data_IF_312789317867
#
_entry.id   IF_312789317867
#
_cell.length_a   1.000
_cell.length_b   1.000
_cell.length_c   1.000
_cell.angle_alpha   90.00
_cell.angle_beta   90.00
_cell.angle_gamma   90.00
#
_symmetry.space_group_name_H-M   'P 1'
#
loop_
_entity.id
_entity.type
_entity.pdbx_description
1 polymer ?
#
# COMPACT_ATOMS: atom_id res chain seq x y z
N UNK A 1 8.50 -21.52 -9.89
CA UNK A 1 8.36 -20.59 -10.92
C UNK A 1 7.94 -19.16 -11.05
N UNK A 2 7.27 -19.03 -10.09
CA UNK A 2 6.66 -17.71 -10.15
C UNK A 2 7.47 -16.14 -10.49
N UNK A 3 9.07 -16.83 -10.66
CA UNK A 3 9.61 -15.22 -11.45
C UNK A 3 8.98 -14.63 -13.03
N UNK A 4 8.86 -15.64 -13.73
CA UNK A 4 8.85 -15.25 -15.84
C UNK A 4 7.39 -14.38 -15.85
N UNK A 5 5.97 -15.03 -15.11
CA UNK A 5 4.52 -14.76 -15.23
C UNK A 5 4.46 -13.33 -15.10
N UNK A 6 4.93 -12.89 -13.81
CA UNK A 6 5.14 -11.58 -13.08
C UNK A 6 5.96 -10.18 -14.12
N UNK A 7 6.93 -10.47 -14.84
CA UNK A 7 7.16 -9.65 -16.11
C UNK A 7 6.27 -9.55 -16.65
N UNK A 8 5.62 -10.15 -17.33
CA UNK A 8 4.39 -9.93 -18.31
C UNK A 8 3.34 -9.23 -17.71
N UNK A 9 2.85 -9.31 -16.74
CA UNK A 9 1.29 -8.86 -16.03
C UNK A 9 2.05 -7.54 -15.61
N UNK A 10 3.27 -7.06 -14.94
CA UNK A 10 3.88 -6.16 -14.45
C UNK A 10 3.96 -4.89 -15.73
N UNK A 11 4.36 -5.20 -17.05
CA UNK A 11 4.62 -4.57 -18.16
C UNK A 11 2.66 -3.91 -18.63
N UNK A 12 1.72 -4.25 -18.10
CA UNK A 12 0.58 -3.71 -18.23
C UNK A 12 -0.15 -3.30 -16.87
N UNK A 13 0.32 -3.74 -15.55
CA UNK A 13 0.13 -2.78 -14.67
C UNK A 13 0.48 -1.66 -14.38
N UNK A 14 1.95 -1.49 -14.20
CA UNK A 14 2.76 -0.26 -14.41
C UNK A 14 3.04 0.67 -15.03
N UNK A 15 2.55 2.30 -15.25
CA UNK A 15 2.87 2.74 -15.99
C UNK A 15 3.42 4.25 -15.33
N UNK A 16 4.80 4.06 -15.13
CA UNK A 16 5.61 5.11 -14.07
C UNK A 16 5.35 6.23 -15.39
N UNK A 17 5.39 7.63 -14.73
CA UNK A 17 6.12 8.77 -15.12
C UNK A 17 7.05 8.90 -16.23
N UNK A 18 6.88 9.19 -17.76
CA UNK A 18 8.34 8.93 -18.43
C UNK A 18 8.40 10.81 -19.33
N UNK A 19 9.00 11.57 -18.99
CA UNK A 19 10.27 11.58 -18.22
C UNK A 19 9.47 11.97 -16.55
N UNK A 20 10.22 11.44 -15.42
CA UNK A 20 9.85 11.68 -14.69
C UNK A 20 9.52 12.85 -13.64
N UNK A 21 8.74 13.11 -13.18
CA UNK A 21 8.37 15.05 -12.95
C UNK A 21 9.47 16.07 -12.25
N UNK A 22 10.16 14.93 -11.28
CA UNK A 22 11.35 15.76 -10.60
C UNK A 22 12.69 14.79 -10.74
N UNK A 23 13.86 15.64 -9.79
CA UNK A 23 15.15 14.83 -9.97
C UNK A 23 15.29 14.64 -8.30
N UNK A 24 16.36 14.05 -8.52
CA UNK A 24 17.44 14.52 -6.90
C UNK A 24 18.73 14.28 -7.39
N UNK A 25 18.99 14.69 -6.50
CA UNK A 25 20.70 15.76 -6.90
C UNK A 25 21.40 15.14 -5.05
N UNK A 26 22.54 15.40 -5.07
CA UNK A 26 23.33 15.00 -3.56
C UNK A 26 23.27 16.35 -3.14
N UNK A 27 23.12 16.82 -2.36
CA UNK A 27 23.48 17.95 -1.57
C UNK A 27 24.93 17.97 -1.12
N UNK A 28 26.07 18.77 -1.97
CA UNK A 28 26.76 18.77 -1.82
C UNK A 28 27.42 20.03 -0.43
N UNK A 29 26.62 20.62 -0.17
CA UNK A 29 26.53 21.71 1.17
C UNK A 29 25.94 21.12 2.27
N UNK A 30 25.46 19.82 2.05
CA UNK A 30 24.41 19.54 3.58
C UNK A 30 25.21 17.76 3.82
N UNK A 31 26.44 17.36 3.68
CA UNK A 31 26.91 15.90 4.44
C UNK A 31 26.26 14.95 3.45
N UNK A 32 25.75 14.87 1.93
CA UNK A 32 25.60 14.02 1.70
C UNK A 32 23.97 13.57 1.57
N UNK A 33 23.01 14.28 2.00
CA UNK A 33 22.10 14.11 2.35
C UNK A 33 21.45 14.61 0.52
N UNK A 34 20.64 13.70 0.21
CA UNK A 34 19.78 13.93 -0.94
C UNK A 34 18.70 15.10 -0.97
N UNK A 35 18.53 15.55 -2.78
CA UNK A 35 17.75 16.89 -2.54
C UNK A 35 16.45 16.69 -3.97
N UNK A 36 15.67 17.09 -3.78
CA UNK A 36 14.76 17.07 -4.92
C UNK A 36 14.78 18.59 -5.08
N UNK A 37 14.81 18.94 -5.99
CA UNK A 37 15.15 20.90 -6.60
C UNK A 37 13.72 21.32 -6.77
N UNK A 38 12.76 20.48 -7.31
CA UNK A 38 11.42 20.65 -7.48
C UNK A 38 10.37 20.86 -6.45
N UNK A 39 11.07 20.06 -5.12
CA UNK A 39 10.58 20.46 -3.98
C UNK A 39 10.95 21.66 -2.77
N UNK A 40 9.75 22.71 -1.98
CA UNK A 40 10.55 23.74 -1.71
C UNK A 40 11.50 23.35 -0.13
N UNK A 41 12.61 23.48 -0.31
CA UNK A 41 13.11 23.14 0.60
C UNK A 41 12.72 24.41 2.09
N UNK A 42 12.80 23.13 3.46
CA UNK A 42 12.28 23.49 4.55
C UNK A 42 13.39 22.26 5.20
N UNK A 43 13.31 22.66 6.42
CA UNK A 43 14.22 21.76 7.57
C UNK A 43 13.28 20.49 8.04
N UNK A 44 12.07 20.76 7.68
CA UNK A 44 10.64 19.61 7.84
C UNK A 44 10.98 18.31 6.98
N UNK A 45 12.08 18.50 5.83
CA UNK A 45 12.07 17.96 4.39
C UNK A 45 13.35 16.92 4.25
N UNK A 46 12.75 15.65 4.61
CA UNK A 46 14.64 14.79 3.96
C UNK A 46 13.95 14.16 2.76
N UNK A 47 15.01 14.25 2.05
CA UNK A 47 14.66 13.15 0.96
C UNK A 47 15.69 12.20 0.70
N UNK A 48 15.27 10.94 0.53
CA UNK A 48 15.87 9.50 0.42
C UNK A 48 16.80 8.99 -0.36
N UNK A 49 17.49 7.83 -0.10
CA UNK A 49 17.76 6.65 -1.11
C UNK A 49 17.80 5.64 -0.43
N UNK A 50 16.96 4.30 -0.93
CA UNK A 50 17.15 3.03 0.26
C UNK A 50 17.41 2.21 -0.63
N UNK A 51 17.88 1.18 0.23
CA UNK A 51 18.79 0.04 -0.94
C UNK A 51 17.37 -0.83 -0.11
N UNK A 52 16.82 -1.73 -1.60
CA UNK A 52 15.92 -2.87 -1.25
C UNK A 52 16.42 -4.19 -1.21
N UNK A 53 15.86 -4.78 -0.35
CA UNK A 53 15.97 -6.41 -0.12
C UNK A 53 16.27 -7.12 -1.64
N UNK A 54 15.60 -6.44 -2.28
CA UNK A 54 15.93 -6.74 -3.72
C UNK A 54 16.93 -6.07 -4.68
N UNK A 55 18.14 -5.70 -4.44
CA UNK A 55 19.26 -4.63 -5.02
C UNK A 55 18.59 -3.39 -5.74
N UNK A 56 17.74 -3.28 -5.69
CA UNK A 56 17.49 -1.60 -6.23
C UNK A 56 17.30 -0.90 -5.04
N UNK A 57 17.08 0.64 -5.61
CA UNK A 57 17.18 1.79 -4.85
C UNK A 57 16.03 2.05 -5.14
N UNK A 58 15.47 2.49 -4.19
CA UNK A 58 13.99 3.25 -3.80
C UNK A 58 14.52 4.81 -3.40
N UNK A 59 13.60 5.86 -4.28
CA UNK A 59 13.64 7.03 -3.49
C UNK A 59 12.62 7.67 -2.75
N UNK A 60 12.35 8.25 -1.59
CA UNK A 60 11.07 8.63 -0.53
C UNK A 60 11.87 10.01 -0.32
N UNK A 61 10.52 10.64 0.22
CA UNK A 61 10.53 11.86 0.86
C UNK A 61 9.72 11.64 2.26
N UNK A 62 10.72 12.42 3.46
CA UNK A 62 9.76 12.43 4.66
C UNK A 62 9.63 14.08 5.36
N UNK A 63 8.30 14.11 5.31
CA UNK A 63 7.73 15.30 6.08
C UNK A 63 7.48 15.51 7.54
N UNK A 64 8.40 16.13 7.91
CA UNK A 64 8.03 16.00 9.66
C UNK A 64 7.19 17.03 9.87
N UNK A 65 5.97 17.19 10.36
CA UNK A 65 5.39 17.99 11.59
C UNK A 65 5.54 18.03 12.79
N UNK A 66 6.21 19.22 13.39
CA UNK A 66 6.09 19.53 15.06
C UNK A 66 5.18 19.27 15.46
N UNK A 67 4.18 18.59 15.31
CA UNK A 67 2.48 18.52 15.97
C UNK A 67 2.11 17.47 15.47
N UNK A 68 2.84 16.11 14.82
CA UNK A 68 2.46 15.13 14.71
C UNK A 68 2.66 13.61 15.82
N UNK A 69 1.72 12.87 16.16
CA UNK A 69 1.48 12.03 17.22
C UNK A 69 1.59 10.58 15.91
N UNK A 70 1.52 10.84 15.04
CA UNK A 70 1.57 9.58 13.97
C UNK A 70 2.22 9.81 12.74
N UNK A 71 2.79 8.53 11.81
CA UNK A 71 3.42 8.84 11.08
C UNK A 71 2.57 8.28 9.37
N UNK A 72 2.26 8.60 8.47
CA UNK A 72 2.01 8.28 7.78
C UNK A 72 2.62 7.64 6.55
N UNK A 73 2.30 6.29 6.18
CA UNK A 73 3.13 5.80 5.15
C UNK A 73 2.46 5.15 3.58
N UNK A 74 3.00 6.26 3.01
CA UNK A 74 2.00 6.23 1.31
C UNK A 74 2.67 5.65 0.23
N UNK A 75 1.84 4.58 0.13
CA UNK A 75 1.99 3.68 -1.01
C UNK A 75 1.31 4.08 -2.38
N UNK A 76 2.02 5.41 -3.57
CA UNK A 76 0.95 6.23 -4.40
C UNK A 76 0.46 5.72 -5.28
N UNK A 77 -0.72 6.30 -6.06
CA UNK A 77 -1.39 5.22 -7.16
C UNK A 77 -0.64 4.91 -8.94
N UNK A 78 -1.26 4.13 -9.53
CA UNK A 78 -0.56 4.32 -11.06
C UNK A 78 -0.16 5.44 -11.65
N UNK A 79 0.84 5.80 -12.67
CA UNK A 79 1.06 6.80 -13.13
C UNK A 79 0.91 8.27 -12.50
N UNK A 80 1.57 7.91 -11.06
CA UNK A 80 2.06 8.62 -10.40
C UNK A 80 3.28 9.04 -9.69
N UNK A 81 4.50 10.06 -9.74
CA UNK A 81 5.27 9.84 -8.73
C UNK A 81 5.62 10.78 -7.61
N UNK A 82 6.81 10.85 -6.91
CA UNK A 82 7.01 11.47 -5.95
C UNK A 82 6.96 13.16 -6.01
N UNK A 83 7.12 13.93 -7.34
CA UNK A 83 7.33 15.22 -7.73
C UNK A 83 5.60 15.36 -7.79
N UNK A 84 5.01 14.34 -8.68
CA UNK A 84 2.93 14.95 -8.90
C UNK A 84 3.03 14.90 -7.03
N UNK A 85 2.99 13.93 -6.53
CA UNK A 85 2.41 13.57 -5.00
C UNK A 85 2.76 14.77 -4.27
N UNK A 86 3.72 15.50 -4.15
CA UNK A 86 4.40 16.28 -2.99
C UNK A 86 3.08 17.41 -2.31
N UNK A 87 2.56 18.20 -3.60
CA UNK A 87 1.47 19.14 -2.85
C UNK A 87 0.54 18.20 -1.99
N UNK A 88 0.25 17.21 -2.52
CA UNK A 88 -1.08 16.48 -1.80
C UNK A 88 -0.19 15.90 -0.23
N UNK A 89 1.28 15.54 -0.41
CA UNK A 89 1.51 15.64 1.01
C UNK A 89 1.95 16.13 1.89
N UNK A 90 2.08 17.58 1.13
CA UNK A 90 2.48 18.48 2.62
C UNK A 90 0.50 19.18 3.05
N UNK A 91 -0.15 19.22 2.10
CA UNK A 91 -1.70 19.40 2.32
C UNK A 91 -2.23 18.40 3.49
N UNK A 92 -1.85 17.03 2.93
CA UNK A 92 -2.18 15.69 4.38
C UNK A 92 -1.65 16.32 5.61
N UNK A 93 -0.31 16.34 5.70
CA UNK A 93 0.66 16.51 6.76
C UNK A 93 0.42 17.69 7.64
N UNK A 94 -0.45 18.77 6.88
CA UNK A 94 -0.35 19.88 7.48
C UNK A 94 -2.09 19.41 8.29
N UNK A 95 -2.96 19.37 7.58
CA UNK A 95 -4.61 19.29 7.52
C UNK A 95 -4.51 18.73 8.57
N UNK A 96 -3.46 17.24 8.59
CA UNK A 96 -4.05 16.45 9.79
C UNK A 96 -3.05 16.27 11.01
N UNK A 97 -1.82 16.89 10.99
CA UNK A 97 -0.73 17.34 11.84
C UNK A 97 0.02 15.44 12.13
N UNK A 98 0.45 15.25 11.30
CA UNK A 98 1.18 14.05 10.64
C UNK A 98 2.42 14.26 10.22
N UNK A 99 3.63 13.48 10.45
CA UNK A 99 4.54 12.78 9.80
C UNK A 99 4.03 12.19 8.39
N UNK A 100 4.74 12.76 7.24
CA UNK A 100 4.47 12.12 6.07
C UNK A 100 5.51 11.15 5.61
N UNK A 101 5.86 9.58 4.96
CA UNK A 101 6.66 9.42 4.12
C UNK A 101 5.97 9.00 3.13
N UNK A 102 6.51 9.35 1.90
CA UNK A 102 6.01 9.11 0.87
C UNK A 102 7.43 8.81 -0.20
N UNK A 103 7.49 7.18 -0.93
CA UNK A 103 7.96 6.30 -1.80
C UNK A 103 7.97 6.38 -3.30
N UNK A 104 8.85 6.23 -4.49
CA UNK A 104 8.52 6.11 -5.82
C UNK A 104 9.13 4.29 -5.39
N UNK A 105 8.19 3.48 -5.98
CA UNK A 105 8.41 2.33 -6.38
C UNK A 105 9.36 2.52 -6.72
N UNK A 106 10.50 1.03 -7.09
CA UNK A 106 11.70 0.27 -7.97
C UNK A 106 11.19 0.53 -9.84
N UNK A 107 11.40 1.25 -10.31
CA UNK A 107 11.49 1.90 -12.18
C UNK A 107 10.15 3.18 -11.72
N UNK A 108 10.00 3.60 -10.79
CA UNK A 108 9.17 4.95 -10.78
C UNK A 108 10.34 6.09 -10.27
N UNK A 109 9.58 7.25 -10.90
CA UNK A 109 10.68 8.43 -10.93
C UNK A 109 11.90 8.48 -10.81
N UNK A 110 12.99 8.82 -9.55
CA UNK A 110 14.69 8.47 -9.82
C UNK A 110 14.66 6.74 -9.17
N UNK A 111 13.66 5.81 -8.76
CA UNK A 111 14.25 4.68 -8.20
C UNK A 111 14.51 4.20 -9.49
N UNK A 112 15.47 3.14 -9.28
CA UNK A 112 16.03 2.02 -10.05
C UNK A 112 15.00 0.79 -10.07
N UNK A 113 15.76 -0.03 -10.63
CA UNK A 113 15.25 -1.27 -11.57
C UNK A 113 13.59 -1.22 -12.17
N UNK A 114 13.11 -1.86 -12.02
CA UNK A 114 11.65 -2.02 -12.92
C UNK A 114 10.37 -2.48 -11.60
N UNK A 115 9.23 -1.98 -11.89
CA UNK A 115 8.33 -1.71 -11.34
C UNK A 115 7.84 -3.72 -11.83
N UNK A 116 7.56 -4.32 -10.18
CA UNK A 116 6.89 -5.59 -10.22
C UNK A 116 6.32 -5.19 -8.46
N UNK A 117 5.12 -6.64 -8.41
CA UNK A 117 4.71 -6.88 -7.29
C UNK A 117 5.75 -7.08 -6.50
N UNK A 118 6.27 -7.91 -6.52
CA UNK A 118 7.57 -8.45 -5.44
C UNK A 118 8.63 -7.37 -5.36
N UNK A 119 8.58 -6.37 -6.13
CA UNK A 119 9.06 -4.97 -5.86
C UNK A 119 8.74 -4.70 -5.02
N UNK A 120 7.47 -3.93 -5.14
CA UNK A 120 6.33 -2.99 -4.34
C UNK A 120 6.70 -3.43 -2.84
N UNK A 121 6.81 -4.97 -2.41
CA UNK A 121 7.11 -5.18 -1.28
C UNK A 121 8.51 -4.84 -0.94
N UNK A 122 9.30 -5.17 -1.23
CA UNK A 122 10.69 -5.11 -0.96
C UNK A 122 10.82 -3.39 -1.23
N UNK A 123 10.22 -2.63 -1.56
CA UNK A 123 10.71 -1.03 -1.56
C UNK A 123 9.98 -0.64 -0.49
N UNK A 124 8.34 -0.89 -0.04
CA UNK A 124 8.00 -0.65 1.34
C UNK A 124 8.47 -1.51 2.27
N UNK A 125 9.21 -2.36 2.30
CA UNK A 125 9.59 -3.27 3.14
C UNK A 125 11.22 -2.13 3.74
N UNK A 126 11.53 -1.70 2.83
CA UNK A 126 13.11 -0.70 3.07
C UNK A 126 12.32 0.41 3.56
N UNK A 127 11.03 1.29 2.89
CA UNK A 127 10.73 2.32 3.54
C UNK A 127 10.53 2.40 5.29
N UNK A 128 9.73 1.67 5.34
CA UNK A 128 9.29 0.99 6.57
C UNK A 128 10.15 0.73 7.70
N UNK A 129 11.68 0.00 7.22
CA UNK A 129 12.80 -0.51 7.96
C UNK A 129 13.07 0.60 8.34
N UNK A 130 13.64 2.41 7.30
CA UNK A 130 13.98 3.67 7.40
C UNK A 130 13.27 4.35 8.73
N UNK A 131 11.76 4.29 8.35
CA UNK A 131 10.50 4.73 9.65
C UNK A 131 11.52 4.15 11.08
N UNK A 132 11.49 2.63 11.06
CA UNK A 132 11.93 2.29 12.41
C UNK A 132 13.80 2.36 12.71
N UNK A 133 14.35 2.77 11.88
CA UNK A 133 15.86 2.89 12.08
C UNK A 133 16.55 4.08 11.44
N UNK A 134 16.01 5.23 11.08
CA UNK A 134 16.71 6.52 11.39
C UNK A 134 15.51 7.26 11.59
N UNK A 135 14.11 7.15 12.14
CA UNK A 135 13.31 8.00 12.66
C UNK A 135 12.69 7.78 13.86
N UNK A 136 13.09 6.32 14.36
CA UNK A 136 12.53 5.54 15.32
C UNK A 136 11.15 5.39 15.69
N UNK A 137 10.53 5.74 14.72
CA UNK A 137 8.85 5.51 14.70
C UNK A 137 8.29 4.19 15.13
N UNK A 138 7.06 3.90 15.82
CA UNK A 138 6.92 2.92 16.42
C UNK A 138 5.49 2.33 15.54
N UNK A 139 5.25 0.86 15.50
CA UNK A 139 4.98 0.07 15.37
C UNK A 139 3.26 1.06 15.28
N UNK A 140 2.91 1.08 16.79
CA UNK A 140 1.52 1.76 17.27
C UNK A 140 1.68 2.83 16.71
N UNK A 141 2.48 4.04 15.73
CA UNK A 141 2.55 5.41 15.40
C UNK A 141 1.73 5.30 14.15
N UNK A 142 2.39 3.88 13.42
CA UNK A 142 2.56 4.10 12.06
C UNK A 142 1.01 3.81 11.10
N UNK A 143 0.49 4.76 10.41
CA UNK A 143 -0.38 4.33 9.62
C UNK A 143 -0.20 4.08 8.20
N UNK A 144 -0.72 3.11 7.71
CA UNK A 144 -0.24 2.57 6.26
C UNK A 144 -1.79 2.95 5.45
N UNK A 145 -1.14 3.57 4.69
CA UNK A 145 -1.96 4.38 2.93
C UNK A 145 -1.85 4.02 2.07
N UNK A 146 -2.54 3.46 1.07
CA UNK A 146 -2.48 2.75 -0.15
C UNK A 146 -3.55 2.89 -1.19
N UNK A 147 -2.85 4.19 -2.37
CA UNK A 147 -3.89 4.45 -3.20
C UNK A 147 -3.86 3.71 -4.20
N UNK A 148 -5.17 3.02 -4.94
CA UNK A 148 -5.27 2.51 -6.07
C UNK A 148 -4.22 0.96 -6.33
N UNK A 149 -3.62 0.95 -6.89
CA UNK A 149 -2.04 -0.05 -7.11
C UNK A 149 -1.61 -0.40 -5.92
N UNK A 150 -1.62 0.78 -4.86
CA UNK A 150 -0.58 0.77 -3.94
C UNK A 150 -1.30 0.19 -2.75
N UNK A 151 -2.35 0.06 -2.56
CA UNK A 151 -3.39 -0.74 -1.51
C UNK A 151 -2.61 -2.48 -1.63
N UNK A 152 -2.01 -2.40 -2.87
CA UNK A 152 -1.53 -3.79 -2.75
C UNK A 152 -0.17 -4.22 -2.13
N UNK A 153 1.27 -3.16 -1.86
CA UNK A 153 2.23 -3.27 -0.67
C UNK A 153 1.50 -3.09 0.33
N UNK A 154 0.69 -2.13 0.22
CA UNK A 154 -0.15 -1.56 1.90
C UNK A 154 -0.61 -2.56 3.06
N UNK A 155 -1.22 -3.74 2.00
CA UNK A 155 -2.17 -4.39 2.38
C UNK A 155 -0.94 -5.68 2.61
N UNK A 156 0.29 -6.04 1.77
CA UNK A 156 1.35 -7.07 1.88
C UNK A 156 1.92 -6.94 3.32
N UNK A 157 2.24 -5.55 3.56
CA UNK A 157 3.05 -4.94 4.86
C UNK A 157 2.07 -5.50 6.33
N UNK A 158 0.76 -4.70 5.63
CA UNK A 158 -0.25 -4.87 7.02
C UNK A 158 -0.44 -6.17 7.42
N UNK A 159 -0.44 -7.44 6.77
CA UNK A 159 -0.60 -8.33 7.20
C UNK A 159 0.04 -9.12 7.56
N UNK A 160 1.20 -8.82 7.77
CA UNK A 160 2.46 -9.13 8.91
C UNK A 160 3.03 -8.29 9.72
N UNK A 161 2.03 -7.25 10.20
CA UNK A 161 2.30 -5.98 11.48
C UNK A 161 1.18 -6.49 11.98
N UNK A 162 0.93 -6.52 13.36
CA UNK A 162 -0.17 -6.44 14.47
C UNK A 162 -0.73 -5.48 14.70
N UNK A 163 0.49 -4.75 15.17
CA UNK A 163 0.41 -3.12 16.22
C UNK A 163 0.33 -2.08 15.37
N UNK A 164 0.33 -2.11 14.18
CA UNK A 164 -0.04 -0.66 13.35
C UNK A 164 -1.26 0.10 13.75
N UNK A 165 -1.26 1.61 13.91
CA UNK A 165 -1.99 2.51 14.64
C UNK A 165 -2.97 2.39 13.26
N UNK A 166 -3.09 2.39 12.42
CA UNK A 166 -4.53 1.79 10.94
C UNK A 166 -3.83 1.41 9.73
N UNK A 167 -4.79 1.16 9.24
CA UNK A 167 -4.59 0.90 7.64
C UNK A 167 -5.40 2.21 6.67
N UNK A 168 -5.32 2.94 5.78
CA UNK A 168 -6.14 3.62 5.06
C UNK A 168 -5.97 3.30 3.53
N UNK A 169 -7.32 2.80 2.82
CA UNK A 169 -7.10 2.09 1.33
C UNK A 169 -7.70 3.40 0.62
N UNK A 170 -7.23 3.90 -0.20
CA UNK A 170 -8.18 5.08 -0.84
C UNK A 170 -8.41 4.34 -2.69
N UNK A 171 -9.60 4.01 -3.22
CA UNK A 171 -10.04 3.43 -4.44
C UNK A 171 -9.11 2.35 -4.47
N UNK A 172 -9.57 1.19 -3.53
CA UNK A 172 -8.69 -0.08 -3.60
C UNK A 172 -8.65 -0.77 -4.37
N UNK A 173 -7.76 -1.82 -4.34
CA UNK A 173 -7.85 -3.09 -5.61
C UNK A 173 -8.18 -4.37 -4.90
N UNK A 174 -9.40 -5.50 -5.47
CA UNK A 174 -9.21 -6.73 -4.66
C UNK A 174 -8.25 -7.38 -5.55
N UNK A 175 -7.77 -7.40 -6.28
CA UNK A 175 -6.56 -8.02 -6.73
C UNK A 175 -6.36 -7.40 -8.19
N UNK A 176 -5.38 -7.57 -8.88
CA UNK A 176 -5.21 -7.00 -10.64
C UNK A 176 -6.21 -7.66 -11.44
N UNK A 177 -6.01 -9.09 -11.20
CA UNK A 177 -7.01 -9.37 -12.65
C UNK A 177 -8.09 -9.13 -12.40
N UNK A 178 -8.99 -8.47 -11.09
CA UNK A 178 -10.69 -7.93 -10.80
C UNK A 178 -10.26 -6.52 -11.16
N UNK A 179 -9.81 -5.85 -11.27
CA UNK A 179 -9.78 -4.63 -12.33
C UNK A 179 -9.92 -4.46 -13.71
N UNK A 180 -9.55 -5.52 -14.08
CA UNK A 180 -9.75 -5.90 -15.43
C UNK A 180 -10.80 -7.11 -16.10
N UNK A 181 -11.51 -7.88 -15.41
CA UNK A 181 -12.45 -8.54 -15.37
C UNK A 181 -13.06 -9.33 -14.08
N UNK A 182 -14.45 -9.13 -14.05
CA UNK A 182 -14.83 -9.54 -12.84
C UNK A 182 -15.49 -10.66 -12.54
N UNK A 183 -13.97 -11.55 -12.23
CA UNK A 183 -13.73 -12.57 -11.81
C UNK A 183 -14.04 -13.14 -10.14
N UNK A 184 -14.46 -14.26 -9.76
CA UNK A 184 -15.18 -14.54 -8.61
C UNK A 184 -13.87 -15.36 -7.66
N UNK A 185 -13.01 -16.10 -8.54
CA UNK A 185 -12.16 -16.71 -7.91
C UNK A 185 -10.76 -16.23 -8.07
N UNK A 186 -9.46 -16.24 -6.94
CA UNK A 186 -8.40 -15.91 -6.86
C UNK A 186 -7.29 -16.94 -7.90
N UNK A 187 -6.57 -16.45 -8.49
CA UNK A 187 -6.02 -17.02 -9.65
C UNK A 187 -3.85 -17.12 -9.14
N UNK A 188 -3.59 -18.00 -9.52
CA UNK A 188 -2.11 -18.16 -8.96
C UNK A 188 -1.02 -16.86 -9.68
N UNK A 189 -1.65 -16.59 -10.78
CA UNK A 189 -1.27 -15.99 -11.48
C UNK A 189 -1.34 -14.28 -11.18
N UNK A 190 -2.56 -14.20 -10.49
CA UNK A 190 -2.82 -12.48 -10.07
C UNK A 190 -1.93 -12.11 -9.23
N UNK A 191 -1.78 -10.95 -9.46
CA UNK A 191 -1.16 -9.77 -8.51
C UNK A 191 -2.02 -9.14 -7.21
N UNK A 192 -0.96 -8.63 -6.19
CA UNK A 192 -1.98 -7.54 -5.13
C UNK A 192 -3.35 -8.21 -5.03
N UNK A 193 -3.25 -9.55 -4.21
CA UNK A 193 -4.63 -10.23 -4.20
C UNK A 193 -4.99 -9.96 -2.62
N UNK A 194 -5.08 -8.86 -2.65
CA UNK A 194 -5.71 -8.08 -1.26
C UNK A 194 -7.01 -8.65 -0.41
N UNK A 195 -7.73 -9.10 -1.56
CA UNK A 195 -8.76 -10.32 -0.98
C UNK A 195 -8.44 -11.35 -0.22
N UNK A 196 -6.84 -11.51 -0.36
CA UNK A 196 -6.55 -12.69 0.36
C UNK A 196 -5.73 -12.75 1.67
N UNK A 197 -5.60 -10.97 1.74
CA UNK A 197 -4.71 -10.31 2.64
C UNK A 197 -5.38 -9.91 3.90
N UNK A 198 -6.82 -9.06 3.50
CA UNK A 198 -6.97 -7.98 4.54
C UNK A 198 -7.58 -8.54 5.69
N UNK A 199 -8.18 -9.89 5.71
CA UNK A 199 -8.54 -10.63 6.66
C UNK A 199 -7.45 -11.17 8.05
N UNK A 200 -6.27 -10.53 7.82
CA UNK A 200 -5.08 -11.11 7.99
C UNK A 200 -4.48 -9.30 8.92
N UNK A 201 -5.45 -8.49 8.83
CA UNK A 201 -5.01 -6.89 8.91
C UNK A 201 -5.17 -6.64 10.30
N UNK A 202 -4.85 -6.57 11.50
CA UNK A 202 -5.25 -6.47 12.74
C UNK A 202 -5.19 -5.27 13.63
N UNK A 203 -5.86 -4.13 13.11
CA UNK A 203 -5.87 -2.43 13.11
C UNK A 203 -6.86 -1.75 12.48
N UNK A 204 -7.68 -0.60 12.77
CA UNK A 204 -8.76 -0.26 11.97
C UNK A 204 -8.48 0.09 11.10
N UNK A 205 -9.03 -0.34 9.79
CA UNK A 205 -9.02 0.10 8.07
C UNK A 205 -10.29 0.84 7.81
N UNK A 206 -9.60 1.83 7.24
CA UNK A 206 -11.04 2.93 6.68
C UNK A 206 -10.72 2.78 5.19
N UNK A 207 -11.57 2.36 4.26
CA UNK A 207 -12.06 2.84 3.34
C UNK A 207 -12.77 4.39 2.33
N UNK A 208 -11.98 4.24 1.18
CA UNK A 208 -12.21 5.88 0.86
C UNK A 208 -12.54 5.58 -0.59
N UNK A 209 -13.88 5.90 -1.08
CA UNK A 209 -13.75 4.95 -2.73
C UNK A 209 -14.65 5.99 -2.89
N UNK A 210 -14.97 6.80 -4.67
CA UNK A 210 -16.42 6.55 -5.18
C UNK A 210 -16.93 6.38 -6.00
N UNK A 211 -18.30 6.31 -5.78
CA UNK A 211 -19.11 5.91 -6.67
C UNK A 211 -19.59 5.80 -7.67
N UNK A 212 -18.37 6.73 -8.38
CA UNK A 212 -18.66 6.90 -10.26
C UNK A 212 -17.11 6.76 -10.70
N UNK A 213 -16.72 5.87 -9.90
CA UNK A 213 -14.94 5.56 -10.01
C UNK A 213 -15.29 4.04 -11.34
N UNK A 214 -14.85 4.79 -12.90
CA UNK A 214 -14.73 4.11 -13.69
C UNK A 214 -13.39 3.14 -13.98
N UNK A 215 -12.19 3.49 -13.30
CA UNK A 215 -11.28 3.05 -13.52
C UNK A 215 -11.27 1.25 -12.19
N UNK A 216 -11.49 1.86 -11.25
CA UNK A 216 -11.51 0.71 -10.22
C UNK A 216 -13.07 0.62 -9.36
N UNK A 217 -13.83 0.26 -9.87
CA UNK A 217 -15.10 0.05 -9.92
C UNK A 217 -15.30 -0.20 -7.97
N UNK A 218 -16.24 0.37 -7.47
CA UNK A 218 -16.36 1.06 -5.90
C UNK A 218 -16.76 -0.70 -5.07
N UNK A 219 -17.53 -1.33 -5.94
CA UNK A 219 -17.01 -2.60 -5.17
C UNK A 219 -15.98 -3.47 -4.44
N UNK A 220 -14.74 -3.08 -5.30
CA UNK A 220 -13.72 -3.30 -4.68
C UNK A 220 -13.84 -2.70 -3.52
N UNK A 221 -13.65 -1.43 -3.11
CA UNK A 221 -13.50 -0.86 -1.46
C UNK A 221 -14.52 -1.47 -0.89
N UNK A 222 -15.49 -1.60 -1.24
CA UNK A 222 -16.75 -2.46 -0.37
C UNK A 222 -16.65 -3.79 -0.26
N UNK A 223 -16.59 -4.69 -0.87
CA UNK A 223 -15.73 -5.79 -0.61
C UNK A 223 -15.00 -5.75 0.51
N UNK A 224 -13.53 -5.18 0.31
CA UNK A 224 -12.57 -5.05 1.28
C UNK A 224 -12.63 -4.74 2.56
N UNK A 225 -13.91 -3.84 2.78
CA UNK A 225 -14.53 -2.76 4.08
C UNK A 225 -15.39 -3.80 4.96
N UNK A 226 -16.00 -5.44 4.23
CA UNK A 226 -16.44 -5.80 4.18
C UNK A 226 -15.82 -7.09 4.81
N UNK A 227 -14.82 -7.48 4.37
CA UNK A 227 -14.08 -8.54 4.73
C UNK A 227 -12.20 -8.36 5.67
N UNK A 228 -13.16 -6.79 5.98
CA UNK A 228 -11.69 -6.54 7.05
C UNK A 228 -12.15 -7.01 9.14
N UNK A 229 -11.35 -7.07 9.37
CA UNK A 229 -11.27 -7.52 10.92
C UNK A 229 -11.66 -6.20 12.16
N UNK A 230 -11.56 -4.47 11.50
CA UNK A 230 -11.51 -4.12 12.55
C UNK A 230 -12.10 -2.84 11.46
N UNK A 231 -12.86 -2.90 10.23
CA UNK A 231 -13.53 -1.86 9.82
C UNK A 231 -13.71 -0.64 10.24
N UNK A 232 -13.13 0.42 10.18
CA UNK A 232 -13.83 1.72 10.83
C UNK A 232 -14.59 1.77 9.24
N UNK A 233 -15.48 3.31 9.75
CA UNK A 233 -16.70 4.01 8.92
C UNK A 233 -16.29 4.52 7.36
N UNK A 234 -16.71 3.40 6.60
CA UNK A 234 -16.00 4.26 5.17
C UNK A 234 -16.38 5.35 4.41
N UNK A 235 -15.68 6.08 3.59
CA UNK A 235 -15.98 6.98 2.95
C UNK A 235 -16.56 6.44 1.59
N UNK A 236 -17.78 6.57 1.09
CA UNK A 236 -18.50 6.52 -0.34
C UNK A 236 -18.78 7.66 -0.48
N UNK A 237 -17.65 8.19 -1.51
CA UNK A 237 -17.84 9.84 -2.19
C UNK A 237 -19.17 9.91 -3.32
N UNK A 238 -20.03 10.55 -3.17
CA UNK A 238 -21.10 10.12 -4.15
C UNK A 238 -20.66 11.13 -5.60
N UNK A 239 -20.47 10.37 -6.84
CA UNK A 239 -19.87 11.03 -7.79
C UNK A 239 -18.61 10.96 -7.88
N UNK A 240 -18.02 10.74 -6.64
CA UNK A 240 -16.42 10.91 -6.87
C UNK A 240 -16.21 9.79 -7.94
N UNK A 241 -15.22 10.16 -8.43
CA UNK A 241 -14.13 9.27 -9.49
C UNK A 241 -12.50 8.67 -9.09
N UNK A 242 -11.93 8.21 -9.76
CA UNK A 242 -10.31 7.21 -9.21
C UNK A 242 -9.58 8.43 -8.61
N UNK A 243 -9.37 9.95 -9.41
CA UNK A 243 -7.97 10.65 -8.94
C UNK A 243 -8.96 11.82 -8.67
N UNK A 244 -9.72 11.61 -8.05
CA UNK A 244 -10.60 13.18 -7.65
C UNK A 244 -11.10 13.44 -6.28
N UNK A 245 -11.10 12.35 -5.41
CA UNK A 245 -11.75 12.23 -3.94
C UNK A 245 -11.06 13.24 -3.11
N UNK A 246 -9.60 13.57 -3.39
CA UNK A 246 -8.69 14.63 -2.42
C UNK A 246 -9.81 16.34 -2.43
N UNK A 247 -10.40 15.98 -3.68
CA UNK A 247 -10.85 17.80 -3.90
C UNK A 247 -12.36 17.56 -3.13
N UNK A 248 -12.70 16.91 -2.58
CA UNK A 248 -13.75 16.71 -2.00
C UNK A 248 -14.22 17.09 -0.35
N UNK A 249 -14.74 18.31 0.18
CA UNK A 249 -14.38 18.56 1.58
C UNK A 249 -14.71 17.34 2.17
N UNK A 250 -15.40 16.41 2.00
CA UNK A 250 -15.53 15.29 2.79
C UNK A 250 -14.55 14.43 3.31
N UNK A 251 -13.74 14.43 2.42
CA UNK A 251 -12.24 13.50 2.07
C UNK A 251 -11.75 13.89 3.39
N UNK A 252 -11.28 15.41 3.54
CA UNK A 252 -10.27 15.78 4.73
C UNK A 252 -10.85 16.27 5.81
N UNK A 253 -12.32 16.06 5.83
CA UNK A 253 -13.19 15.88 6.94
C UNK A 253 -12.80 14.67 7.76
N UNK A 254 -13.29 13.43 6.80
CA UNK A 254 -12.72 12.46 7.35
C UNK A 254 -11.47 11.95 7.64
N UNK A 255 -11.09 11.99 7.09
CA UNK A 255 -9.46 11.57 7.60
C UNK A 255 -9.08 12.38 8.59
N UNK A 256 -9.30 13.76 9.39
CA UNK A 256 -9.54 13.91 10.33
C UNK A 256 -9.88 13.39 11.51
N UNK A 257 -11.37 13.17 11.37
CA UNK A 257 -12.46 12.47 12.60
C UNK A 257 -11.13 10.98 12.35
N UNK A 258 -11.31 10.28 11.52
CA UNK A 258 -10.67 9.15 11.32
C UNK A 258 -8.70 8.68 12.35
N UNK A 259 -8.36 10.00 11.83
CA UNK A 259 -6.69 10.51 12.81
C UNK A 259 -6.94 10.55 14.02
N UNK A 260 -7.83 11.23 14.36
CA UNK A 260 -8.28 11.42 15.86
C UNK A 260 -8.89 10.19 16.48
N UNK A 261 -9.64 10.08 16.11
CA UNK A 261 -10.40 8.34 16.98
C UNK A 261 -9.25 7.47 17.01
N UNK A 262 -8.51 7.28 16.44
CA UNK A 262 -7.57 5.81 16.66
C UNK A 262 -6.43 6.68 17.39
N UNK A 263 -6.14 8.25 17.51
CA UNK A 263 -5.17 8.50 18.18
C UNK A 263 -5.79 8.26 19.65
N UNK A 264 -6.89 8.17 20.02
CA UNK A 264 -7.62 8.17 21.21
C UNK A 264 -7.76 6.74 21.77
N UNK A 265 -7.92 5.85 20.67
CA UNK A 265 -8.53 4.68 21.20
C UNK A 265 -7.85 3.57 21.56
N UNK A 266 -6.33 3.98 22.08
CA UNK A 266 -5.31 2.99 22.69
C UNK A 266 -3.91 3.75 23.60
N UNK A 267 -4.40 4.85 24.11
CA UNK A 267 -4.49 5.14 25.64
C UNK A 267 -4.33 4.01 26.67
N UNK A 268 -3.38 4.21 27.26
CA UNK A 268 -3.50 2.59 28.00
C UNK A 268 -4.26 3.12 29.36
N UNK A 269 -5.65 1.89 29.78
CA UNK A 269 -6.39 2.10 30.39
C UNK A 269 -5.07 1.11 31.67
N UNK A 270 -5.17 1.76 32.93
CA UNK A 270 -4.11 1.41 33.97
C UNK A 270 -5.40 0.76 34.70
N UNK A 271 -5.43 -0.67 34.05
CA UNK A 271 -6.62 -1.71 35.06
C UNK A 271 -4.96 -2.11 36.34
N UNK A 272 -5.53 -1.74 37.37
CA UNK A 272 -4.59 -2.11 38.57
C UNK A 272 -5.35 -3.29 38.84
N UNK A 273 -4.93 -4.44 38.72
CA UNK A 273 -5.23 -5.35 38.69
C UNK A 273 -4.70 -6.08 40.21
N UNK A 274 -5.45 -5.39 41.10
CA UNK A 274 -5.68 -6.33 42.64
C UNK A 274 -5.11 -7.67 42.78
N UNK A 275 -4.03 -8.19 42.78
CA UNK A 275 -3.47 -9.60 43.27
C UNK A 275 -4.27 -9.96 44.20
N UNK A 276 -5.52 -10.15 44.62
CA UNK A 276 -5.90 -11.16 45.65
C UNK A 276 -4.84 -12.58 45.75
N UNK A 277 -4.17 -12.60 46.80
CA UNK A 277 -3.57 -13.51 46.93
C UNK A 277 -4.45 -14.57 48.40
N UNK A 278 -4.06 -15.65 47.70
CA UNK A 278 -4.87 -16.98 49.48
C UNK A 278 -3.78 -18.42 48.79
N UNK A 279 -3.23 -18.99 49.92
CA UNK A 279 -1.90 -19.47 49.49
C UNK A 279 -3.11 -21.10 49.69
N UNK A 280 -1.82 -22.38 49.57
CA UNK A 280 -1.67 -23.62 50.05
C UNK A 280 -2.63 -24.92 48.90
N UNK A 281 -1.92 -25.25 48.65
CA UNK A 281 -2.65 -27.00 48.33
C UNK A 281 -0.53 -27.83 48.15
N UNK A 282 -0.35 -28.93 48.40
CA UNK A 282 0.52 -29.77 48.08
C UNK A 282 0.67 -31.15 48.37
N UNK A 283 0.89 -31.78 47.40
CA UNK A 283 1.98 -31.94 46.33
C UNK A 283 2.77 -33.56 45.78
N UNK A 284 3.07 -33.68 44.46
CA UNK A 284 3.61 -34.95 44.15
C UNK A 284 3.41 -36.32 44.12
N UNK A 285 3.31 -36.97 43.94
CA UNK A 285 4.18 -37.59 42.20
C UNK A 285 3.42 -39.01 41.72
N UNK A 286 3.31 -39.36 40.35
CA UNK A 286 2.60 -40.60 40.08
C UNK A 286 3.40 -40.91 38.50
N UNK A 287 4.16 -42.04 37.65
CA UNK A 287 4.87 -42.26 37.50
C UNK A 287 4.83 -43.79 36.24
N UNK A 288 5.60 -43.70 35.09
CA UNK A 288 6.03 -44.68 34.09
C UNK A 288 4.97 -45.17 33.31
N UNK A 289 5.30 -45.86 32.19
CA UNK A 289 4.28 -46.27 31.15
C UNK A 289 4.81 -46.24 29.30
N UNK A 290 5.16 -46.96 28.91
CA UNK A 290 6.05 -47.27 27.93
C UNK A 290 5.51 -48.04 26.10
N UNK A 291 6.04 -47.70 25.30
CA UNK A 291 6.42 -48.50 24.11
C UNK A 291 4.67 -48.82 23.71
N UNK A 292 5.20 -48.71 22.05
CA UNK A 292 4.30 -49.25 21.16
C UNK A 292 3.61 -48.48 19.90
N UNK A 293 4.69 -48.34 18.80
CA UNK A 293 4.39 -48.41 17.03
C UNK A 293 3.93 -49.89 16.75
N UNK A 294 3.10 -50.24 15.97
CA UNK A 294 3.86 -50.39 14.20
C UNK A 294 3.19 -49.47 13.21
N UNK A 295 3.97 -49.51 12.06
CA UNK A 295 3.33 -49.01 10.82
C UNK A 295 2.36 -49.85 10.13
N UNK A 296 1.67 -49.50 8.64
CA UNK A 296 1.00 -49.93 8.32
C UNK A 296 1.12 -49.42 6.79
N UNK A 297 0.77 -49.90 5.82
CA UNK A 297 1.40 -49.57 4.77
C UNK A 297 0.34 -49.56 3.52
N UNK A 298 0.29 -48.61 2.46
CA UNK A 298 -1.02 -48.64 1.15
C UNK A 298 -0.06 -47.86 -0.15
N UNK A 299 -0.62 -48.85 -1.11
CA UNK A 299 0.04 -48.52 -2.09
C UNK A 299 -1.08 -47.40 -3.14
N UNK A 300 -0.43 -46.97 -3.91
CA UNK A 300 -0.18 -46.58 -5.61
C UNK A 300 -1.85 -46.07 -5.90
N UNK A 301 -1.63 -45.23 -7.53
CA UNK A 301 -0.43 -45.62 -8.69
C UNK A 301 0.02 -44.07 -9.24
N UNK A 302 0.42 -44.16 -10.14
CA UNK A 302 0.75 -43.17 -11.00
C UNK A 302 0.26 -43.66 -12.20
N UNK A 303 -0.45 -42.40 -12.81
CA UNK A 303 -0.31 -42.50 -14.13
C UNK A 303 -0.24 -41.88 -15.19
N UNK A 304 0.57 -42.37 -16.24
CA UNK A 304 1.47 -41.29 -17.48
C UNK A 304 0.54 -41.47 -18.40
N UNK A 305 0.73 -40.49 -19.09
CA UNK A 305 -0.01 -40.29 -20.55
C UNK A 305 0.98 -39.18 -21.50
N UNK A 306 1.10 -39.74 -22.72
CA UNK A 306 2.52 -38.64 -23.55
C UNK A 306 1.56 -37.82 -24.88
N UNK A 307 2.35 -36.91 -24.88
CA UNK A 307 2.44 -36.43 -26.59
C UNK A 307 1.23 -35.87 -27.33
N UNK A 308 1.53 -35.64 -28.19
CA UNK A 308 0.40 -34.88 -29.67
C UNK A 308 -0.36 -34.12 -29.62
N UNK A 309 -0.95 -33.16 -30.55
CA UNK A 309 -0.26 -32.39 -31.76
C UNK A 309 -0.60 -31.16 -31.74
N UNK A 310 0.02 -30.29 -32.99
CA UNK A 310 -0.63 -29.56 -33.96
C UNK A 310 -1.75 -28.23 -34.00
N UNK A 311 -0.69 -26.92 -34.37
CA UNK A 311 -1.21 -25.79 -35.13
C UNK A 311 -2.79 -25.90 -35.45
N UNK A 312 -2.82 -24.19 -35.18
CA UNK A 312 -3.88 -23.43 -36.25
C UNK A 312 -3.28 -21.79 -36.07
N UNK A 313 -3.60 -21.46 -37.12
CA UNK A 313 -3.29 -20.47 -38.04
C UNK A 313 -3.23 -18.87 -37.34
N UNK A 314 -2.15 -18.04 -38.35
CA UNK A 314 -2.51 -16.72 -38.28
C UNK A 314 -3.49 -15.94 -38.62
N UNK A 315 -4.20 -14.56 -38.23
CA UNK A 315 -4.66 -13.98 -38.43
C UNK A 315 -4.75 -12.31 -38.41
N UNK A 316 -4.97 -11.57 -39.24
CA UNK A 316 -4.96 -9.94 -39.18
C UNK A 316 -5.12 -9.08 -38.37
N UNK A 317 -4.69 -7.74 -38.78
CA UNK A 317 -4.38 -6.42 -37.46
C UNK A 317 -5.75 -6.15 -38.03
N UNK A 318 -6.72 -5.38 -37.07
CA UNK A 318 -7.25 -4.49 -37.01
C UNK A 318 -6.88 -2.62 -36.32
N UNK A 319 -6.77 -2.05 -37.46
CA UNK A 319 -6.57 -0.81 -36.41
C UNK A 319 -7.39 -0.03 -35.43
N UNK A 320 -7.57 0.42 -33.84
CA UNK A 320 -8.37 0.98 -33.59
C UNK A 320 -7.60 2.44 -32.54
N UNK A 321 -7.81 3.69 -32.94
CA UNK A 321 -7.49 4.99 -32.58
C UNK A 321 -6.55 5.20 -31.21
N UNK A 322 -5.87 5.80 -31.16
CA UNK A 322 -5.31 6.84 -29.49
C UNK A 322 -6.35 7.54 -28.83
N UNK A 323 -6.85 6.83 -27.66
CA UNK A 323 -7.89 8.01 -26.92
C UNK A 323 -7.36 7.74 -25.37
N UNK A 324 -6.05 8.83 -25.17
CA UNK A 324 -6.08 8.87 -23.46
C UNK A 324 -5.26 10.17 -23.02
N UNK A 325 -5.32 10.94 -24.18
CA UNK A 325 -4.38 12.54 -23.79
C UNK A 325 -5.52 13.42 -23.41
N UNK A 326 -6.79 12.74 -23.01
CA UNK A 326 -7.96 13.96 -22.44
C UNK A 326 -8.06 14.40 -20.93
N UNK A 327 -7.12 13.83 -20.15
CA UNK A 327 -7.81 13.91 -18.48
C UNK A 327 -6.64 14.98 -18.03
N UNK A 328 -5.60 15.30 -18.38
CA UNK A 328 -4.57 16.58 -18.23
C UNK A 328 -5.17 17.64 -18.38
N UNK A 329 -5.38 17.81 -19.59
CA UNK A 329 -6.26 19.18 -20.18
C UNK A 329 -7.38 19.95 -19.50
N UNK A 330 -7.99 18.91 -19.09
CA UNK A 330 -9.17 19.23 -18.22
C UNK A 330 -8.79 19.81 -16.36
N UNK A 331 -7.60 18.88 -16.29
CA UNK A 331 -7.33 19.66 -14.52
C UNK A 331 -6.69 21.44 -14.97
N UNK A 332 -5.59 20.87 -15.72
CA UNK A 332 -5.29 22.03 -16.22
C UNK A 332 -6.45 23.48 -16.47
N UNK A 333 -6.72 23.46 -17.16
CA UNK A 333 -8.42 24.25 -17.23
C UNK A 333 -9.17 24.51 -16.38
N UNK A 334 -9.38 23.50 -15.40
CA UNK A 334 -9.99 23.81 -14.07
C UNK A 334 -8.92 24.75 -13.48
N UNK A 335 -7.81 24.31 -13.05
CA UNK A 335 -6.72 25.07 -12.31
C UNK A 335 -6.69 26.89 -12.87
N UNK A 336 -7.17 26.88 -13.62
CA UNK A 336 -6.92 28.52 -14.94
C UNK A 336 -8.03 29.33 -14.56
N UNK A 337 -9.18 27.95 -14.70
CA UNK A 337 -10.45 28.87 -14.13
C UNK A 337 -11.01 29.22 -12.80
N UNK A 338 -10.50 28.98 -12.05
CA UNK A 338 -10.19 29.65 -10.51
C UNK A 338 -9.43 30.73 -10.10
N UNK A 339 -8.37 30.88 -10.69
CA UNK A 339 -7.87 32.08 -10.68
C UNK A 339 -6.49 31.27 -9.48
N UNK A 340 -6.21 29.82 -9.03
CA UNK A 340 -5.58 29.51 -8.47
C UNK A 340 -3.78 28.75 -9.02
N UNK A 341 -3.31 29.97 -9.70
CA UNK A 341 -2.21 30.12 -10.35
C UNK A 341 -2.05 31.56 -10.59
N UNK A 342 -0.91 31.95 -10.31
CA UNK A 342 0.08 33.14 -11.10
C UNK A 342 1.60 32.95 -11.69
#
# INVERSE_FOLDING_TARGET
MGGVTSSIAAKFAFFPPYPPSYRVIADESCQGRWLIPEVPRKDTVDALKLRTRRGNDVVAVYLKNPRATSTILYSHGNAADLGQMFELFLELSSRLRVNLMGYDYSGYGQSTGKPSECNTYADIEAVYKCLKEKYGVKDEEIILYGQSVGSGPTLDLASHLPNLRAVVLHSPILSGLRVLYPVKRTYWFDIYKNIDKIGKVSCPVLVIHGTADEVVHYSHGKQLSELCKESYEPLWINGGGHCNLELYPEYIKHMKKFVSTIGKSRAPTNKSDKANVDPDAKSKPSENGNSGDPEITSDCPEVSRNSLDSRLDKTNKSNKLEKSRLSIDLVEKFKKRKGLIW
#
